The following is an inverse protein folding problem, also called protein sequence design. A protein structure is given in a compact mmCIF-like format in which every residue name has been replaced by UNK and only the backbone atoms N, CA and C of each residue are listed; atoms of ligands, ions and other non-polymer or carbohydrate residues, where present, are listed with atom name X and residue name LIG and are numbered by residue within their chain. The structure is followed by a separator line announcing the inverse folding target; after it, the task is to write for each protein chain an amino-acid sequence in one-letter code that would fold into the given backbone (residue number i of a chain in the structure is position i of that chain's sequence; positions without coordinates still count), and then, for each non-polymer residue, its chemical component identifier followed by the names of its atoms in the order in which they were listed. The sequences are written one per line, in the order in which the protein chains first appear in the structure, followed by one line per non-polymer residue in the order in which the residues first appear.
data_IF_029880337997
#
_entry.id   IF_029880337997
#
_cell.length_a   1.000
_cell.length_b   1.000
_cell.length_c   1.000
_cell.angle_alpha   90.00
_cell.angle_beta   90.00
_cell.angle_gamma   90.00
#
_symmetry.space_group_name_H-M   'P 1'
#
loop_
_entity.id
_entity.type
_entity.pdbx_description
1 polymer ?
#
# COMPACT_ATOMS: atom_id res chain seq x y z
N UNK A 1 9.63 -16.24 0.86
CA UNK A 1 9.52 -14.90 1.86
C UNK A 1 8.63 -13.52 1.56
N UNK A 2 8.49 -13.18 0.49
CA UNK A 2 7.24 -12.50 0.05
C UNK A 2 6.24 -13.03 -0.20
N UNK A 3 5.77 -14.05 -0.08
CA UNK A 3 4.33 -14.68 0.02
C UNK A 3 3.72 -14.80 1.65
N UNK A 4 5.07 -15.02 2.77
CA UNK A 4 4.72 -15.51 3.60
C UNK A 4 4.74 -14.45 4.32
N UNK A 5 4.97 -13.09 4.11
CA UNK A 5 4.97 -11.87 4.58
C UNK A 5 3.12 -10.97 4.07
N UNK A 6 2.90 -11.38 2.80
CA UNK A 6 1.26 -11.59 2.77
C UNK A 6 0.65 -12.16 3.36
N UNK A 7 1.01 -13.10 3.55
CA UNK A 7 -0.04 -14.24 4.71
C UNK A 7 -0.56 -13.26 6.05
N UNK A 8 0.91 -12.56 6.39
CA UNK A 8 0.66 -12.28 8.07
C UNK A 8 0.19 -10.55 7.41
N UNK A 9 -0.21 -10.27 6.44
CA UNK A 9 -0.85 -8.65 6.30
C UNK A 9 -2.07 -8.85 6.87
N UNK A 10 -3.36 -7.57 7.45
CA UNK A 10 -4.44 -7.51 7.37
C UNK A 10 -4.71 -6.84 6.80
N UNK A 11 -6.03 -7.44 5.95
CA UNK A 11 -6.04 -6.36 4.75
C UNK A 11 -7.53 -6.01 5.11
N UNK A 12 -7.52 -4.54 5.15
CA UNK A 12 -9.12 -3.62 5.01
C UNK A 12 -10.10 -4.16 4.19
N UNK A 13 -11.12 -3.89 4.30
CA UNK A 13 -12.54 -4.26 3.25
C UNK A 13 -12.38 -3.07 2.31
N UNK A 14 -12.04 -3.71 0.96
CA UNK A 14 -12.13 -2.18 0.21
C UNK A 14 -12.73 -2.86 -1.20
N UNK A 15 -13.49 -1.45 -1.40
CA UNK A 15 -14.55 -2.48 -3.03
C UNK A 15 -12.98 -2.31 -3.67
N UNK A 16 -13.59 -2.43 -5.34
CA UNK A 16 -13.18 -2.15 -6.95
C UNK A 16 -12.82 -0.84 -6.92
N UNK A 17 -11.30 -0.81 -7.57
CA UNK A 17 -10.45 -1.13 -8.07
C UNK A 17 -9.67 -1.49 -6.59
N UNK A 18 -10.01 -0.73 -5.63
CA UNK A 18 -8.57 -0.48 -4.67
C UNK A 18 -8.46 -1.50 -3.89
N UNK A 19 -8.45 -3.30 -3.51
CA UNK A 19 -8.32 -4.23 -3.05
C UNK A 19 -7.00 -4.86 -3.81
N UNK A 20 -7.68 -5.14 -4.90
CA UNK A 20 -6.27 -5.34 -6.28
C UNK A 20 -5.23 -4.57 -5.79
N UNK A 21 -5.81 -3.29 -6.23
CA UNK A 21 -4.24 -2.20 -6.56
C UNK A 21 -3.09 -2.02 -4.93
N UNK A 22 -4.28 -2.67 -4.11
CA UNK A 22 -3.25 -2.37 -2.26
C UNK A 22 -2.67 -3.45 -2.36
N UNK A 23 -3.29 -4.75 -3.03
CA UNK A 23 -2.66 -5.86 -2.64
C UNK A 23 -0.99 -6.25 -3.69
N UNK A 24 -1.17 -5.60 -5.37
CA UNK A 24 -0.61 -5.33 -5.94
C UNK A 24 1.03 -4.16 -5.33
N UNK A 25 0.02 -3.11 -4.57
CA UNK A 25 1.39 -2.37 -4.14
C UNK A 25 2.08 -2.91 -2.79
N UNK A 26 0.83 -3.18 -2.33
CA UNK A 26 1.90 -4.28 -0.79
C UNK A 26 3.22 -5.49 -1.21
N UNK A 27 2.68 -6.38 -2.61
CA UNK A 27 3.61 -7.10 -3.27
C UNK A 27 4.61 -6.72 -3.78
N UNK A 28 4.66 -5.17 -4.23
CA UNK A 28 5.60 -4.43 -4.95
C UNK A 28 6.38 -3.94 -3.58
N UNK A 29 6.15 -3.61 -2.65
CA UNK A 29 6.53 -2.75 -1.77
C UNK A 29 7.99 -4.07 -0.84
N UNK A 30 6.85 -5.27 -0.55
CA UNK A 30 7.79 -6.10 0.49
C UNK A 30 8.70 -7.14 -0.61
N UNK A 31 8.73 -6.81 -1.94
CA UNK A 31 9.32 -7.22 -3.00
C UNK A 31 10.96 -5.98 -3.01
N UNK A 32 10.48 -4.99 -2.51
CA UNK A 32 12.02 -4.16 -3.00
C UNK A 32 12.54 -3.19 -1.95
N UNK A 33 12.19 -3.50 -0.44
CA UNK A 33 12.16 -3.04 0.66
C UNK A 33 12.16 -4.27 1.66
N UNK A 34 13.43 -3.51 3.04
CA UNK A 34 13.03 -4.15 4.08
C UNK A 34 12.25 -3.85 4.82
N UNK A 35 10.99 -4.34 5.56
CA UNK A 35 9.94 -4.15 5.60
C UNK A 35 10.11 -4.37 7.05
N UNK A 36 9.33 -3.06 7.99
CA UNK A 36 9.32 -3.61 9.31
C UNK A 36 7.60 -3.13 9.58
N UNK A 37 7.27 -2.58 8.52
CA UNK A 37 5.89 -2.51 8.97
C UNK A 37 5.31 -1.68 7.42
N UNK A 38 4.33 -1.95 7.36
CA UNK A 38 3.00 -1.03 6.52
C UNK A 38 2.25 -0.58 7.09
N UNK A 39 1.48 0.41 6.86
CA UNK A 39 0.19 1.34 7.08
C UNK A 39 -0.43 1.68 5.89
N UNK A 40 -1.53 1.45 5.79
CA UNK A 40 -2.51 2.12 4.86
C UNK A 40 -3.33 2.79 5.45
N UNK A 41 -3.66 3.96 5.08
CA UNK A 41 -4.60 5.23 5.22
C UNK A 41 -5.42 6.27 4.62
N UNK A 42 -5.76 7.23 4.67
CA UNK A 42 -6.24 8.09 3.72
C UNK A 42 -8.00 7.70 3.77
N UNK A 43 -8.50 8.41 2.52
CA UNK A 43 -9.93 8.14 2.27
C UNK A 43 -10.48 7.06 1.89
N UNK A 44 -10.07 6.43 1.29
CA UNK A 44 -10.05 5.09 0.53
C UNK A 44 -10.45 3.87 2.02
N UNK A 45 -9.37 3.79 2.82
CA UNK A 45 -9.61 3.03 3.96
C UNK A 45 -10.62 3.13 4.83
N UNK A 46 -11.01 4.86 5.06
CA UNK A 46 -12.28 5.13 5.23
C UNK A 46 -13.83 4.89 4.36
N UNK A 47 -13.80 4.59 3.33
CA UNK A 47 -14.87 4.22 2.84
C UNK A 47 -15.58 5.55 2.32
N UNK A 48 -14.98 6.25 2.00
CA UNK A 48 -15.30 7.99 1.50
C UNK A 48 -14.08 8.32 0.45
N UNK A 49 -13.75 7.86 -0.51
CA UNK A 49 -12.90 8.40 -1.38
C UNK A 49 -13.60 9.25 -2.37
N UNK A 50 -12.89 10.12 -3.27
CA UNK A 50 -13.05 11.11 -4.17
C UNK A 50 -12.68 10.84 -5.31
N UNK A 51 -12.96 10.96 -6.22
CA UNK A 51 -12.09 11.16 -7.97
C UNK A 51 -10.47 11.47 -8.24
N UNK A 52 -10.50 11.67 -6.86
CA UNK A 52 -8.61 12.84 -6.73
C UNK A 52 -7.87 11.61 -5.87
N UNK A 53 -8.55 10.48 -4.90
CA UNK A 53 -7.83 10.51 -3.89
C UNK A 53 -7.19 9.14 -4.17
N UNK A 54 -5.45 8.96 -3.54
CA UNK A 54 -4.94 7.95 -3.94
C UNK A 54 -4.99 6.93 -2.85
N UNK A 55 -4.12 5.58 -2.90
CA UNK A 55 -3.78 4.67 -2.10
C UNK A 55 -2.53 5.41 -1.00
N UNK A 56 -3.20 5.87 0.29
CA UNK A 56 -1.83 6.26 0.97
C UNK A 56 -0.93 5.25 2.15
N UNK A 57 0.38 4.84 1.27
CA UNK A 57 0.83 4.00 2.09
C UNK A 57 1.87 4.44 2.90
N UNK A 58 2.28 4.52 4.45
CA UNK A 58 3.60 4.21 5.07
C UNK A 58 4.50 3.06 4.66
N UNK A 59 5.53 3.28 4.60
CA UNK A 59 6.42 1.94 4.78
C UNK A 59 7.62 2.41 6.00
N UNK A 60 7.58 1.50 7.02
CA UNK A 60 8.35 1.53 8.10
C UNK A 60 9.56 0.49 7.50
N UNK A 61 10.64 0.96 7.96
CA UNK A 61 11.84 0.34 7.72
C UNK A 61 13.09 0.98 8.53
N UNK A 62 14.14 0.38 8.89
CA UNK A 62 15.60 0.79 9.82
C UNK A 62 16.34 1.34 9.76
N UNK A 63 16.37 1.72 8.16
CA UNK A 63 17.31 2.85 7.39
C UNK A 63 17.44 4.40 8.15
N UNK A 64 17.87 5.45 7.93
CA UNK A 64 17.34 6.31 8.47
C UNK A 64 17.43 6.93 7.33
N UNK A 65 16.21 7.04 6.18
CA UNK A 65 16.02 7.54 4.88
C UNK A 65 14.68 7.67 4.89
N UNK A 66 14.30 8.96 4.09
CA UNK A 66 12.92 9.26 3.55
C UNK A 66 13.24 9.29 2.48
N UNK A 67 12.14 8.77 1.57
CA UNK A 67 11.76 8.57 0.35
C UNK A 67 10.16 8.29 -0.02
N UNK A 68 10.03 9.36 -0.62
CA UNK A 68 8.38 9.44 -1.55
C UNK A 68 7.97 8.51 -2.71
N UNK A 69 7.64 7.67 -3.01
CA UNK A 69 7.46 7.38 -4.49
C UNK A 69 5.43 7.53 -4.57
N UNK A 70 5.50 7.91 -6.21
CA UNK A 70 4.03 7.93 -6.77
C UNK A 70 4.23 7.01 -7.47
N UNK A 71 3.30 5.74 -8.07
CA UNK A 71 3.19 5.32 -8.64
C UNK A 71 1.53 5.04 -9.09
N UNK A 72 1.44 4.11 -10.32
CA UNK A 72 0.03 3.64 -10.44
C UNK A 72 0.18 1.98 -9.96
N UNK A 73 -0.91 1.65 -9.60
CA UNK A 73 -1.36 0.22 -9.50
C UNK A 73 -2.62 -0.17 -9.72
N UNK A 74 -2.51 -0.92 -10.95
CA UNK A 74 -4.10 -1.37 -11.72
C UNK A 74 -4.96 -0.06 -11.71
N UNK A 75 -4.23 0.98 -12.04
CA UNK A 75 -4.94 2.61 -12.82
C UNK A 75 -4.93 3.05 -11.45
N UNK A 76 -4.83 3.29 -9.96
CA UNK A 76 -5.02 3.35 -9.01
C UNK A 76 -3.79 4.13 -8.57
N UNK A 77 -4.49 5.33 -8.91
CA UNK A 77 -3.03 6.28 -8.01
C UNK A 77 -2.65 5.71 -6.55
N UNK A 78 -1.14 5.92 -5.99
CA UNK A 78 -0.47 5.12 -4.62
C UNK A 78 0.75 6.30 -4.94
N UNK A 79 0.49 6.67 -3.46
CA UNK A 79 1.74 7.24 -2.52
C UNK A 79 1.85 5.98 -1.46
N UNK A 80 3.41 6.52 -1.61
CA UNK A 80 4.16 4.83 -0.90
C UNK A 80 5.26 6.12 -0.02
#
# INVERSE_FOLDING_TARGET
MTQELLCQCRWPELSAPYDAALKEAVAFILDRFEVRGILVCGSIVRGNPNPHSDLDIMVLHAQNQRQRLQRFFLGVPTEI
#
